data_IF_475602048928
#
_entry.id   IF_475602048928
#
_cell.length_a   1.000
_cell.length_b   1.000
_cell.length_c   1.000
_cell.angle_alpha   90.00
_cell.angle_beta   90.00
_cell.angle_gamma   90.00
#
_symmetry.space_group_name_H-M   'P 1'
#
loop_
_entity.id
_entity.type
_entity.pdbx_description
1 polymer ?
#
# COMPACT_ATOMS: atom_id res chain seq x y z
N UNK A 1 -4.67 -29.80 -32.60
CA UNK A 1 -4.11 -29.11 -31.46
C UNK A 1 -4.81 -28.60 -30.18
N UNK A 2 -4.98 -29.49 -29.09
CA UNK A 2 -5.25 -29.39 -27.49
C UNK A 2 -4.68 -27.74 -27.48
N UNK A 3 -5.91 -26.31 -27.40
CA UNK A 3 -5.27 -25.03 -26.80
C UNK A 3 -5.14 -25.65 -25.20
N UNK A 4 -4.18 -25.12 -24.43
CA UNK A 4 -3.91 -25.30 -22.82
C UNK A 4 -4.29 -23.66 -22.58
N UNK A 5 -5.55 -23.74 -22.05
CA UNK A 5 -5.84 -22.49 -21.67
C UNK A 5 -5.19 -22.45 -19.90
N UNK A 6 -5.01 -21.38 -18.96
CA UNK A 6 -4.99 -21.30 -18.01
C UNK A 6 -6.27 -21.42 -17.00
N UNK A 7 -6.20 -22.59 -16.08
CA UNK A 7 -7.40 -22.81 -15.23
C UNK A 7 -7.37 -22.03 -13.57
N UNK A 8 -8.05 -20.94 -13.86
CA UNK A 8 -8.30 -19.76 -12.97
C UNK A 8 -8.71 -20.91 -12.06
N UNK A 9 -8.56 -21.01 -10.45
CA UNK A 9 -9.40 -21.37 -9.29
C UNK A 9 -9.58 -19.99 -8.55
N UNK A 10 -11.17 -19.82 -8.20
CA UNK A 10 -11.35 -18.89 -7.78
C UNK A 10 -11.05 -18.72 -5.86
N UNK A 11 -10.73 -17.67 -5.20
CA UNK A 11 -10.79 -18.31 -4.09
C UNK A 11 -11.43 -16.80 -3.42
N UNK A 12 -12.94 -16.20 -2.96
CA UNK A 12 -13.07 -15.52 -2.45
C UNK A 12 -12.97 -14.93 -1.05
N UNK A 13 -12.71 -13.82 -0.57
CA UNK A 13 -12.30 -13.45 0.86
C UNK A 13 -13.14 -12.49 1.11
N UNK A 14 -13.62 -11.85 2.34
CA UNK A 14 -14.57 -11.06 2.10
C UNK A 14 -15.64 -11.50 3.02
N UNK A 15 -16.74 -10.43 3.65
CA UNK A 15 -18.32 -11.13 3.84
C UNK A 15 -18.82 -11.00 2.75
N UNK A 16 -20.04 -11.42 2.75
CA UNK A 16 -21.04 -11.46 1.87
C UNK A 16 -21.19 -10.30 0.84
N UNK A 17 -21.34 -10.04 -0.51
CA UNK A 17 -21.24 -8.82 -1.53
C UNK A 17 -22.57 -7.66 -1.24
N UNK A 18 -23.23 -7.84 -0.08
CA UNK A 18 -24.36 -6.57 0.43
C UNK A 18 -23.64 -6.42 1.76
N UNK A 19 -22.45 -7.21 2.17
CA UNK A 19 -21.94 -6.16 3.70
C UNK A 19 -21.25 -5.14 3.38
N UNK A 20 -21.15 -4.14 4.42
CA UNK A 20 -20.72 -3.27 4.06
C UNK A 20 -18.82 -3.14 4.55
N UNK A 21 -18.41 -2.82 3.59
CA UNK A 21 -16.70 -3.34 3.11
C UNK A 21 -16.07 -3.51 4.42
N UNK A 22 -14.83 -4.51 4.98
CA UNK A 22 -14.34 -4.53 6.04
C UNK A 22 -13.10 -5.51 5.96
N UNK A 23 -12.58 -5.00 6.66
CA UNK A 23 -10.90 -5.89 6.64
C UNK A 23 -11.18 -7.46 7.01
N UNK A 24 -10.70 -8.31 6.25
CA UNK A 24 -10.66 -9.57 6.31
C UNK A 24 -9.19 -10.45 5.83
N UNK A 25 -9.34 -11.32 6.96
CA UNK A 25 -7.62 -12.15 6.50
C UNK A 25 -8.06 -13.29 5.70
N UNK A 26 -7.19 -13.67 5.19
CA UNK A 26 -6.89 -14.74 4.08
C UNK A 26 -5.74 -14.92 4.03
N UNK A 27 -5.24 -16.56 3.45
CA UNK A 27 -3.83 -17.24 3.66
C UNK A 27 -3.45 -17.22 2.33
N UNK A 28 -1.91 -16.84 2.22
CA UNK A 28 -1.36 -17.05 1.21
C UNK A 28 -0.45 -17.81 0.86
N UNK A 29 -0.44 -19.38 0.75
CA UNK A 29 0.54 -20.10 0.87
C UNK A 29 1.45 -19.73 2.71
N UNK A 30 0.87 -20.20 3.36
CA UNK A 30 1.28 -19.74 4.83
C UNK A 30 1.68 -18.50 5.33
N UNK A 31 1.17 -17.45 3.96
CA UNK A 31 1.26 -15.87 4.70
C UNK A 31 -0.06 -15.31 4.92
N UNK A 32 -0.21 -15.30 6.09
CA UNK A 32 -1.47 -14.33 6.59
C UNK A 32 -1.63 -13.10 6.08
N UNK A 33 -2.70 -12.57 5.17
CA UNK A 33 -3.14 -11.49 4.52
C UNK A 33 -4.13 -10.67 4.96
N UNK A 34 -4.01 -9.39 4.82
CA UNK A 34 -5.36 -8.96 5.19
C UNK A 34 -5.71 -8.05 4.11
N UNK A 35 -6.88 -8.07 3.56
CA UNK A 35 -7.63 -7.12 2.81
C UNK A 35 -8.31 -5.83 3.49
N UNK A 36 -7.50 -4.94 2.76
CA UNK A 36 -7.35 -3.55 2.96
C UNK A 36 -8.95 -2.73 2.40
N UNK A 37 -10.13 -2.68 2.76
CA UNK A 37 -11.49 -1.79 1.53
C UNK A 37 -10.49 -0.14 1.40
N UNK A 38 -10.71 0.31 0.11
CA UNK A 38 -10.39 1.50 0.33
C UNK A 38 -11.39 2.25 -0.79
N UNK A 39 -11.05 3.15 -1.09
CA UNK A 39 -11.64 3.73 -2.47
C UNK A 39 -10.84 4.33 -3.73
N UNK A 40 -11.46 3.55 -4.94
CA UNK A 40 -11.19 3.86 -6.14
C UNK A 40 -11.75 4.61 -6.99
N UNK A 41 -11.97 6.03 -6.70
CA UNK A 41 -12.86 6.71 -7.13
C UNK A 41 -13.78 7.19 -6.65
N UNK A 42 -15.17 7.54 -6.68
CA UNK A 42 -16.18 7.88 -5.95
C UNK A 42 -17.21 6.97 -5.06
N UNK A 43 -17.32 5.72 -5.68
CA UNK A 43 -18.21 4.65 -5.29
C UNK A 43 -17.71 3.61 -5.18
N UNK A 44 -16.36 3.39 -5.76
CA UNK A 44 -15.91 1.91 -6.23
C UNK A 44 -14.70 1.63 -4.94
N UNK A 45 -15.23 0.22 -4.05
CA UNK A 45 -14.97 -0.09 -3.42
C UNK A 45 -13.51 -1.48 -3.98
N UNK A 46 -12.02 -0.93 -3.96
CA UNK A 46 -11.26 -1.55 -4.10
C UNK A 46 -10.38 -2.75 -2.94
N UNK A 47 -9.51 -2.74 -2.78
CA UNK A 47 -8.60 -3.87 -1.51
C UNK A 47 -7.19 -3.30 -1.88
N UNK A 48 -6.68 -2.78 -1.03
CA UNK A 48 -5.11 -3.01 -0.53
C UNK A 48 -4.83 -3.89 0.45
N UNK A 49 -3.72 -4.32 0.29
CA UNK A 49 -3.22 -5.39 1.38
C UNK A 49 -2.19 -5.20 2.73
N UNK A 50 -2.40 -6.02 3.29
CA UNK A 50 -1.03 -5.86 3.98
C UNK A 50 -0.57 -7.49 5.11
N UNK A 51 0.56 -7.68 5.28
CA UNK A 51 0.66 -8.70 5.64
C UNK A 51 2.54 -8.40 6.55
N UNK A 52 3.02 -9.56 6.97
CA UNK A 52 3.81 -9.72 7.91
C UNK A 52 3.89 -9.34 9.62
N UNK A 53 4.94 -9.58 10.29
CA UNK A 53 4.76 -9.85 11.47
C UNK A 53 3.66 -8.44 12.16
N UNK A 54 3.67 -8.29 13.72
CA UNK A 54 2.66 -7.99 13.94
C UNK A 54 3.42 -6.33 14.11
N UNK A 55 4.80 -6.44 14.60
CA UNK A 55 5.49 -5.17 14.61
C UNK A 55 6.38 -4.64 13.88
N UNK A 56 6.17 -5.32 12.25
CA UNK A 56 6.68 -4.72 11.19
C UNK A 56 5.62 -5.21 9.68
N UNK A 57 4.53 -3.95 9.61
CA UNK A 57 3.93 -4.58 8.73
C UNK A 57 4.25 -4.09 7.20
N UNK A 58 3.76 -4.77 6.44
CA UNK A 58 4.09 -4.13 5.06
C UNK A 58 2.53 -3.48 4.67
N UNK A 59 2.40 -2.64 4.12
CA UNK A 59 1.21 -2.21 3.71
C UNK A 59 1.29 -1.81 2.19
N UNK A 60 0.34 -2.35 1.21
CA UNK A 60 0.26 -2.11 0.17
C UNK A 60 -0.82 -1.67 -0.70
N UNK A 61 -1.02 -0.21 -0.89
CA UNK A 61 -1.94 0.59 -1.60
C UNK A 61 -1.73 1.40 -2.73
N UNK A 62 -2.15 0.11 -3.95
CA UNK A 62 -1.60 0.76 -5.37
C UNK A 62 -2.78 1.56 -6.29
N UNK A 63 -4.05 1.60 -6.21
CA UNK A 63 -5.28 1.84 -6.56
C UNK A 63 -6.33 2.46 -5.59
N UNK A 64 -6.20 3.65 -5.45
CA UNK A 64 -7.00 4.10 -3.87
C UNK A 64 -6.89 5.57 -4.75
N UNK A 65 -7.75 6.43 -4.17
CA UNK A 65 -8.23 8.04 -3.77
C UNK A 65 -8.58 8.08 -2.41
N UNK A 66 -9.21 6.96 -1.55
CA UNK A 66 -9.34 7.46 -0.02
C UNK A 66 -9.27 5.95 0.45
N UNK A 67 -9.12 5.99 2.07
CA UNK A 67 -9.13 5.25 3.03
C UNK A 67 -10.75 5.29 3.64
N UNK A 68 -11.15 3.84 3.34
CA UNK A 68 -12.31 3.70 4.51
C UNK A 68 -12.18 3.56 5.73
N UNK A 69 -13.01 3.85 6.49
CA UNK A 69 -13.35 4.05 8.18
C UNK A 69 -12.62 2.38 8.38
N UNK A 70 -12.99 1.24 7.93
CA UNK A 70 -12.05 0.26 8.80
C UNK A 70 -10.64 -0.05 8.84
N UNK A 71 -10.04 0.44 7.36
CA UNK A 71 -8.69 0.58 7.09
C UNK A 71 -7.90 1.53 7.72
N UNK A 72 -8.75 2.71 7.63
CA UNK A 72 -8.00 4.31 8.27
C UNK A 72 -8.11 3.54 9.94
N UNK A 73 -8.72 3.05 10.40
CA UNK A 73 -8.52 2.96 11.88
C UNK A 73 -7.82 1.81 12.30
N UNK A 74 -7.42 1.19 11.29
CA UNK A 74 -6.38 -0.18 11.38
C UNK A 74 -5.23 0.47 11.12
N UNK A 75 -4.89 1.14 10.31
CA UNK A 75 -3.81 1.90 9.88
C UNK A 75 -3.26 3.27 10.92
N UNK A 76 -4.18 3.81 11.45
CA UNK A 76 -3.79 4.70 12.84
C UNK A 76 -3.31 3.72 13.43
N UNK A 77 -3.86 2.73 13.99
CA UNK A 77 -3.67 2.61 15.14
C UNK A 77 -2.34 1.48 15.10
N UNK A 78 -1.73 1.15 13.88
CA UNK A 78 -0.43 0.54 13.38
C UNK A 78 0.56 1.57 13.67
N UNK A 79 0.23 2.69 13.18
CA UNK A 79 1.06 4.17 13.16
C UNK A 79 1.62 4.31 14.55
N UNK A 80 0.44 4.74 15.56
CA UNK A 80 0.45 4.78 16.95
C UNK A 80 1.60 3.87 17.29
N UNK A 81 1.23 2.51 17.21
CA UNK A 81 2.69 1.63 17.47
C UNK A 81 4.06 2.14 17.14
N UNK A 82 3.74 2.40 15.87
CA UNK A 82 4.86 2.26 15.12
C UNK A 82 5.22 1.58 14.34
N UNK A 83 4.01 0.44 14.34
CA UNK A 83 3.99 -0.88 13.17
C UNK A 83 4.31 -0.68 12.10
N UNK A 84 4.01 0.06 11.09
CA UNK A 84 4.29 0.33 9.71
C UNK A 84 5.65 -0.10 9.22
N UNK A 85 5.95 -0.88 8.67
CA UNK A 85 7.91 -1.18 8.30
C UNK A 85 7.50 -0.42 6.98
N UNK A 86 6.82 -0.97 6.08
CA UNK A 86 7.02 -0.64 4.67
C UNK A 86 5.71 -0.09 4.38
N UNK A 87 5.34 1.12 3.73
CA UNK A 87 3.77 1.53 2.97
C UNK A 87 4.27 1.52 1.53
N UNK A 88 3.35 1.06 0.75
CA UNK A 88 3.67 1.43 -1.12
C UNK A 88 2.35 2.06 -1.26
N UNK A 89 2.57 3.16 -1.83
CA UNK A 89 1.17 4.13 -2.24
C UNK A 89 1.58 4.30 -3.59
N UNK A 90 -0.03 4.78 -4.26
CA UNK A 90 -0.04 5.41 -5.85
C UNK A 90 0.27 6.52 -5.87
N UNK A 91 1.05 6.80 -6.79
CA UNK A 91 1.49 8.05 -7.22
C UNK A 91 1.62 7.92 -8.78
N UNK A 92 -0.02 7.82 -9.37
CA UNK A 92 0.12 8.03 -10.55
C UNK A 92 0.52 9.70 -11.65
N UNK A 93 0.71 10.88 -10.93
CA UNK A 93 0.96 12.08 -10.91
C UNK A 93 1.76 12.41 -9.56
N UNK A 94 2.89 13.30 -9.87
CA UNK A 94 2.58 14.25 -8.19
C UNK A 94 1.70 15.22 -8.09
N UNK A 95 1.42 15.95 -8.67
CA UNK A 95 0.44 17.06 -8.66
C UNK A 95 -0.72 17.19 -9.64
N UNK A 96 -1.94 17.67 -8.97
CA UNK A 96 -2.88 17.80 -10.12
C UNK A 96 -4.11 16.79 -9.56
N UNK A 97 -5.74 16.88 -9.64
CA UNK A 97 -6.45 15.72 -9.02
C UNK A 97 -6.62 14.93 -10.14
N UNK A 98 -7.11 13.45 -9.80
CA UNK A 98 -7.22 12.36 -10.68
C UNK A 98 -8.63 11.54 -10.21
N UNK A 99 -9.58 11.40 -11.15
CA UNK A 99 -10.69 10.62 -10.32
C UNK A 99 -10.74 9.60 -9.52
N UNK A 100 -9.70 8.73 -9.97
CA UNK A 100 -9.74 7.53 -9.30
C UNK A 100 -7.73 6.94 -8.83
N UNK A 101 -7.35 7.66 -9.13
CA UNK A 101 -5.86 7.86 -8.44
C UNK A 101 -5.47 8.63 -7.47
N UNK A 102 -4.69 8.09 -6.35
CA UNK A 102 -3.97 8.82 -5.61
C UNK A 102 -2.93 9.73 -5.93
N UNK A 103 -2.73 11.39 -5.89
CA UNK A 103 -1.41 11.76 -6.56
C UNK A 103 -0.13 11.52 -5.74
N UNK A 104 0.76 11.64 -5.64
CA UNK A 104 1.98 11.64 -5.12
C UNK A 104 2.18 12.16 -3.79
N UNK A 105 1.53 13.93 -4.46
CA UNK A 105 1.22 14.87 -2.89
C UNK A 105 0.45 14.02 -2.15
N UNK A 106 -0.82 13.70 -2.27
CA UNK A 106 -1.93 12.93 -1.49
C UNK A 106 -1.03 11.64 -0.84
N UNK A 107 -0.73 10.67 -1.31
CA UNK A 107 0.30 10.01 -1.00
C UNK A 107 1.21 10.24 0.06
N UNK A 108 2.22 11.17 -0.19
CA UNK A 108 3.07 11.69 0.60
C UNK A 108 2.03 12.48 2.12
N UNK A 109 0.70 12.98 1.54
CA UNK A 109 0.24 13.33 3.17
C UNK A 109 -0.21 11.76 4.37
N UNK A 110 -0.86 11.23 3.62
CA UNK A 110 -0.82 9.94 3.83
C UNK A 110 0.24 9.75 4.94
N UNK A 111 1.49 9.27 3.81
CA UNK A 111 2.95 9.17 4.87
C UNK A 111 3.39 9.74 6.00
N UNK A 112 2.87 11.08 6.09
CA UNK A 112 3.16 11.66 6.94
C UNK A 112 2.37 11.91 8.07
N UNK A 113 0.92 11.27 8.18
CA UNK A 113 0.03 11.16 9.05
C UNK A 113 0.42 9.18 9.53
N UNK A 114 0.61 8.87 8.58
CA UNK A 114 0.86 7.64 9.16
C UNK A 114 2.09 7.16 9.63
N UNK A 115 3.26 7.70 9.39
CA UNK A 115 4.47 7.46 9.81
C UNK A 115 5.58 6.42 9.66
N UNK A 116 5.09 5.91 8.59
CA UNK A 116 5.79 4.43 8.47
C UNK A 116 7.32 4.16 8.25
N UNK A 117 8.24 3.43 8.63
CA UNK A 117 9.47 3.82 8.65
C UNK A 117 10.21 3.83 7.11
N UNK A 118 9.43 3.05 6.41
CA UNK A 118 9.78 3.76 4.51
C UNK A 118 8.08 3.86 4.38
N UNK A 119 8.23 4.74 2.82
CA UNK A 119 6.79 4.83 1.96
C UNK A 119 8.27 4.45 0.45
N UNK A 120 7.38 4.08 -0.29
CA UNK A 120 7.20 3.57 -1.62
C UNK A 120 6.26 4.31 -2.50
N UNK A 121 6.25 4.96 -3.42
CA UNK A 121 5.02 5.55 -4.39
C UNK A 121 5.62 4.75 -6.15
N UNK A 122 4.67 4.25 -6.34
CA UNK A 122 4.52 2.53 -6.89
C UNK A 122 3.24 3.66 -8.61
N UNK A 123 3.20 3.39 -9.74
CA UNK A 123 2.25 3.25 -10.54
C UNK A 123 1.94 4.80 -11.31
N UNK A 124 3.49 5.33 -11.20
CA UNK A 124 3.76 5.96 -12.04
C UNK A 124 3.99 6.14 -13.44
N UNK A 125 3.11 7.56 -13.77
CA UNK A 125 2.86 8.04 -15.26
C UNK A 125 3.94 8.45 -16.20
N UNK A 126 4.53 8.61 -17.21
CA UNK A 126 4.86 8.48 -18.08
C UNK A 126 5.48 10.36 -18.20
N UNK A 127 4.58 10.95 -17.26
CA UNK A 127 4.88 12.63 -17.31
C UNK A 127 6.05 12.71 -16.09
N UNK A 128 6.03 11.82 -15.20
CA UNK A 128 6.93 11.75 -13.75
C UNK A 128 8.48 11.45 -14.05
N UNK A 129 9.27 12.08 -14.05
CA UNK A 129 10.90 11.82 -14.26
C UNK A 129 11.34 11.35 -13.00
N UNK A 130 11.87 9.88 -12.90
CA UNK A 130 12.12 9.40 -11.64
C UNK A 130 13.12 9.94 -10.81
N UNK A 131 14.39 10.29 -11.57
CA UNK A 131 15.61 11.18 -10.34
C UNK A 131 14.95 12.29 -10.12
N UNK A 132 14.79 13.07 -11.15
CA UNK A 132 14.07 14.43 -10.59
C UNK A 132 13.20 14.55 -9.49
N UNK A 133 12.29 13.78 -9.66
CA UNK A 133 11.25 13.65 -8.64
C UNK A 133 11.96 13.02 -7.03
N UNK A 134 12.46 11.85 -7.59
CA UNK A 134 13.11 11.39 -6.05
C UNK A 134 14.02 12.47 -5.37
N UNK A 135 14.60 13.12 -6.54
CA UNK A 135 15.62 14.27 -5.58
C UNK A 135 15.08 15.09 -4.95
N UNK A 136 13.64 15.59 -5.63
CA UNK A 136 12.85 16.44 -4.68
C UNK A 136 12.04 15.66 -3.56
N UNK A 137 12.17 14.06 -3.90
CA UNK A 137 11.82 13.81 -2.33
C UNK A 137 12.28 13.52 -1.43
N UNK A 138 13.59 13.65 -1.48
CA UNK A 138 14.79 13.52 -0.44
C UNK A 138 15.03 14.76 0.72
N UNK A 139 14.11 15.99 0.09
CA UNK A 139 14.24 17.14 1.12
C UNK A 139 12.93 16.61 2.43
N UNK A 140 11.86 15.83 2.49
CA UNK A 140 10.84 15.21 2.96
C UNK A 140 11.87 14.24 4.14
N UNK A 141 12.88 13.75 3.68
CA UNK A 141 14.15 12.93 5.39
C UNK A 141 14.79 13.79 5.61
N UNK A 142 15.26 14.88 5.35
CA UNK A 142 15.86 16.20 5.59
C UNK A 142 15.40 16.96 6.88
N UNK A 143 14.19 17.66 6.22
CA UNK A 143 13.22 18.21 6.78
C UNK A 143 12.19 17.23 7.99
N UNK A 144 11.63 16.72 7.19
CA UNK A 144 10.50 15.91 8.27
C UNK A 144 10.96 14.53 8.97
N UNK A 145 12.44 13.86 8.46
CA UNK A 145 12.78 12.49 8.77
C UNK A 145 11.62 11.37 8.19
N UNK A 146 11.24 11.62 6.98
CA UNK A 146 10.41 11.03 6.56
C UNK A 146 10.52 10.38 5.39
N UNK A 147 11.10 9.00 5.58
CA UNK A 147 11.50 8.46 4.10
C UNK A 147 10.45 7.59 2.81
N UNK A 148 10.51 8.77 1.94
CA UNK A 148 9.67 8.53 0.55
C UNK A 148 10.42 8.59 -0.62
N UNK A 149 10.72 7.57 -1.50
CA UNK A 149 10.63 7.63 -2.34
C UNK A 149 9.80 7.18 -3.78
N UNK A 150 10.59 7.15 -5.03
CA UNK A 150 9.76 6.60 -5.97
C UNK A 150 10.29 5.18 -6.03
N UNK A 151 9.18 4.25 -6.13
CA UNK A 151 10.20 2.80 -6.14
C UNK A 151 10.53 2.61 -8.21
N UNK A 152 10.90 1.36 -8.21
CA UNK A 152 11.81 1.15 -9.42
C UNK A 152 11.62 -0.44 -9.89
N UNK A 153 11.46 -0.63 -11.63
CA UNK A 153 11.36 -2.05 -11.63
C UNK A 153 12.97 -2.73 -11.42
N UNK A 154 12.65 -4.04 -10.92
CA UNK A 154 13.44 -4.86 -10.68
C UNK A 154 14.40 -4.22 -9.26
N UNK A 155 13.63 -3.40 -7.95
CA UNK A 155 14.14 -2.80 -7.15
C UNK A 155 13.54 -4.83 -5.82
N UNK A 156 14.67 -4.54 -4.72
CA UNK A 156 14.26 -5.44 -4.21
C UNK A 156 14.52 -5.14 -2.72
N UNK A 157 13.52 -5.28 -2.25
CA UNK A 157 13.42 -5.01 -0.33
C UNK A 157 13.62 -6.64 0.51
N UNK A 158 14.38 -6.78 1.19
CA UNK A 158 13.97 -7.99 2.24
C UNK A 158 13.51 -7.39 3.34
N UNK A 159 12.04 -7.94 3.54
CA UNK A 159 10.81 -8.15 4.48
C UNK A 159 11.21 -9.06 5.58
N UNK A 160 11.67 -9.16 6.86
CA UNK A 160 11.48 -10.63 7.53
C UNK A 160 9.93 -10.63 8.13
N UNK A 161 9.51 -11.89 7.72
CA UNK A 161 8.10 -12.47 8.35
C UNK A 161 8.10 -12.83 9.65
N UNK A 162 9.27 -12.22 10.79
CA UNK A 162 8.93 -13.35 11.76
C UNK A 162 9.85 -12.74 12.71
N UNK A 163 9.64 -11.71 13.33
CA UNK A 163 10.55 -11.01 14.63
C UNK A 163 11.43 -12.31 15.49
N UNK A 164 10.78 -13.61 15.62
CA UNK A 164 11.32 -14.48 16.26
C UNK A 164 13.17 -14.76 15.85
N UNK A 165 14.23 -14.38 15.98
CA UNK A 165 15.49 -14.24 15.60
C UNK A 165 15.36 -14.78 17.16
N UNK A 166 15.06 -16.35 17.58
CA UNK A 166 16.16 -16.71 19.02
C UNK A 166 17.15 -17.03 18.74
N UNK A 167 18.57 -16.03 19.26
CA UNK A 167 19.36 -16.48 19.63
C UNK A 167 19.60 -17.50 20.48
#
# INVERSE_FOLDING_TARGET
>A
MRRYVAKLDWRAFGASPDAAPSVSTFDVCGLEMLALPVLHGADYTCYGFAFGPEDARVVYLSDYTALLPPTEALLSRWSALGHIDLLVLDALRMEGAHPVHATGEESVQLARRLRPRRTLLVGMGHTMEHDATNWQLRRLWVEEELDVQLAYDGQFLPIPLSTSVSV
#
